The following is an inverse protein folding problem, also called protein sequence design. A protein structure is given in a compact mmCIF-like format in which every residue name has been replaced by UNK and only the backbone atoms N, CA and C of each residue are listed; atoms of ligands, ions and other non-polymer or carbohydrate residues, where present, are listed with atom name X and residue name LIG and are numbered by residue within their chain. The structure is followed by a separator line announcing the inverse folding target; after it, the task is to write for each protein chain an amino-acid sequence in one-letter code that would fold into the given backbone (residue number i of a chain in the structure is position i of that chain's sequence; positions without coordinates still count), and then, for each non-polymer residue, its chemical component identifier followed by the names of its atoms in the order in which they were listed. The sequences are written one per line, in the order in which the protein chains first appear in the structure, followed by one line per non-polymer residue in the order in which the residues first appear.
data_IF_920858259549
#
_entry.id   IF_920858259549
#
_cell.length_a   1.000
_cell.length_b   1.000
_cell.length_c   1.000
_cell.angle_alpha   90.00
_cell.angle_beta   90.00
_cell.angle_gamma   90.00
#
_symmetry.space_group_name_H-M   'P 1'
#
loop_
_entity.id
_entity.type
_entity.pdbx_description
1 polymer ?
#
# COMPACT_ATOMS: atom_id res chain seq x y z
N UNK A 1 7.79 1.28 2.14
CA UNK A 1 7.73 0.89 3.52
C UNK A 1 9.47 1.59 4.23
N UNK A 2 8.86 2.32 5.67
CA UNK A 2 9.65 2.78 6.02
C UNK A 2 10.02 2.21 7.73
N UNK A 3 10.96 1.72 8.19
CA UNK A 3 10.92 1.38 9.32
C UNK A 3 11.63 2.56 10.53
N UNK A 4 11.13 3.05 11.33
CA UNK A 4 11.33 4.27 12.24
C UNK A 4 11.24 3.59 14.02
N UNK A 5 12.08 3.83 14.73
CA UNK A 5 12.16 3.73 16.31
C UNK A 5 11.12 4.81 16.98
N UNK A 6 10.36 4.14 17.97
CA UNK A 6 9.71 5.43 19.36
C UNK A 6 10.41 6.59 18.94
N UNK A 7 11.96 7.02 19.77
CA UNK A 7 12.38 8.09 19.92
C UNK A 7 12.37 8.75 18.58
N UNK A 8 12.76 8.52 17.38
CA UNK A 8 12.07 8.86 16.32
C UNK A 8 10.95 9.27 16.01
N UNK A 9 9.69 8.79 16.11
CA UNK A 9 8.39 9.07 15.81
C UNK A 9 8.19 9.79 16.79
N UNK A 10 8.40 10.12 18.19
CA UNK A 10 8.34 11.47 19.11
C UNK A 10 8.88 12.34 18.64
N UNK A 11 9.94 12.94 17.94
CA UNK A 11 10.43 13.84 17.69
C UNK A 11 9.72 14.24 15.88
N UNK A 12 9.27 13.58 15.77
CA UNK A 12 9.16 14.01 13.88
C UNK A 12 7.30 13.15 13.97
N UNK A 13 6.91 13.42 14.50
CA UNK A 13 5.25 12.52 14.77
C UNK A 13 4.60 13.73 13.23
N UNK A 14 4.34 14.98 13.31
CA UNK A 14 3.93 15.72 12.35
C UNK A 14 4.10 15.52 10.94
N UNK A 15 5.43 15.45 10.51
CA UNK A 15 6.17 14.85 9.32
C UNK A 15 5.34 13.11 9.19
N UNK A 16 5.94 12.41 9.82
CA UNK A 16 5.31 10.72 9.59
C UNK A 16 3.72 10.84 9.46
N UNK A 17 2.83 11.57 9.73
CA UNK A 17 1.95 11.70 9.82
C UNK A 17 0.97 12.27 8.25
N UNK A 18 2.21 12.90 7.82
CA UNK A 18 1.71 13.83 6.62
C UNK A 18 2.34 12.59 5.38
N UNK A 19 3.36 11.77 5.71
CA UNK A 19 3.71 10.33 5.39
C UNK A 19 2.79 9.57 5.23
N UNK A 20 2.24 9.08 6.21
CA UNK A 20 1.08 8.33 6.03
C UNK A 20 0.00 8.63 5.47
N UNK A 21 -0.48 10.08 5.41
CA UNK A 21 -1.54 10.58 4.75
C UNK A 21 -1.57 10.01 2.95
N UNK A 22 0.22 10.33 2.59
CA UNK A 22 0.25 10.63 1.29
C UNK A 22 0.36 9.29 0.81
N UNK A 23 0.24 8.17 1.91
CA UNK A 23 -0.30 6.61 1.24
C UNK A 23 1.61 6.13 1.55
N UNK A 24 2.50 6.56 2.64
CA UNK A 24 3.91 6.17 2.56
C UNK A 24 3.44 4.87 3.61
N UNK A 25 3.87 3.50 3.66
CA UNK A 25 3.85 2.56 4.64
C UNK A 25 5.15 3.31 5.73
N UNK A 26 4.45 3.20 6.80
CA UNK A 26 5.13 3.25 7.91
C UNK A 26 5.38 2.19 9.51
N UNK A 27 6.16 1.60 9.40
CA UNK A 27 6.65 0.57 10.76
C UNK A 27 7.37 1.16 11.99
N UNK A 28 6.92 1.53 13.11
CA UNK A 28 7.05 1.71 14.00
C UNK A 28 7.66 0.63 14.68
N UNK A 29 8.57 0.54 15.41
CA UNK A 29 9.69 -0.29 15.99
C UNK A 29 9.52 0.01 17.62
N UNK A 30 9.25 -1.13 18.28
CA UNK A 30 9.06 -1.20 19.77
C UNK A 30 10.05 -2.43 20.39
N UNK A 31 11.42 -2.24 20.72
CA UNK A 31 11.90 -3.15 21.42
C UNK A 31 11.91 -4.29 20.21
N UNK A 32 11.54 -5.39 20.03
CA UNK A 32 11.04 -6.88 19.50
C UNK A 32 9.87 -6.64 18.41
N UNK A 33 9.35 -5.73 18.67
CA UNK A 33 7.70 -5.62 18.74
C UNK A 33 7.72 -5.01 16.73
N UNK A 34 7.21 -4.75 15.97
CA UNK A 34 6.67 -3.88 15.38
C UNK A 34 4.94 -3.85 14.54
N UNK A 35 4.70 -2.45 14.54
CA UNK A 35 3.34 -2.10 14.65
C UNK A 35 2.96 -0.71 12.91
N UNK A 36 2.30 -1.21 12.32
CA UNK A 36 2.14 -0.35 11.00
C UNK A 36 0.84 0.45 11.18
N UNK A 37 1.36 2.17 11.40
CA UNK A 37 0.38 3.20 11.14
C UNK A 37 -0.08 3.65 9.57
N UNK A 38 -1.15 3.70 9.90
CA UNK A 38 -2.10 4.13 8.69
C UNK A 38 -3.15 4.63 9.05
N UNK A 39 -3.50 5.72 8.11
CA UNK A 39 -4.54 6.92 7.88
C UNK A 39 -5.89 6.41 8.40
N UNK A 40 -6.68 6.46 9.50
CA UNK A 40 -7.79 6.09 9.82
C UNK A 40 -8.99 6.81 8.98
N UNK A 41 -9.14 5.85 7.57
CA UNK A 41 -9.90 6.37 6.17
C UNK A 41 -11.29 5.60 6.69
N UNK A 42 -11.72 5.96 6.57
CA UNK A 42 -13.38 5.57 6.65
C UNK A 42 -13.46 4.80 5.22
N UNK A 43 -13.11 3.40 4.97
CA UNK A 43 -13.10 2.68 3.78
C UNK A 43 -14.96 2.69 3.21
N UNK A 44 -15.30 3.62 2.02
CA UNK A 44 -16.68 2.82 2.15
C UNK A 44 -16.96 1.97 1.19
N UNK A 45 -17.28 1.22 1.50
CA UNK A 45 -17.57 -0.06 0.46
C UNK A 45 -18.29 0.23 -0.43
N UNK A 46 -18.25 -0.51 -2.08
CA UNK A 46 -18.69 -0.01 -2.89
C UNK A 46 -18.54 1.54 -3.63
N UNK A 47 -17.25 1.92 -3.32
CA UNK A 47 -16.75 3.33 -4.41
C UNK A 47 -16.56 3.28 -5.51
N UNK A 48 -16.42 2.01 -5.73
CA UNK A 48 -15.83 1.92 -7.07
C UNK A 48 -17.09 0.61 -7.82
N UNK A 49 -18.35 0.41 -6.75
CA UNK A 49 -19.06 -0.66 -7.11
C UNK A 49 -19.45 0.56 -9.16
N UNK A 50 -19.68 -0.81 -9.65
CA UNK A 50 -20.11 -1.02 -11.22
C UNK A 50 -19.28 0.19 -11.78
N UNK A 51 -18.29 0.83 -11.44
CA UNK A 51 -17.09 1.67 -12.08
C UNK A 51 -16.19 1.35 -12.24
N UNK A 52 -15.90 -0.04 -12.02
CA UNK A 52 -14.90 -1.12 -12.95
C UNK A 52 -15.51 -1.89 -13.95
N UNK A 53 -14.96 -1.36 -15.13
CA UNK A 53 -15.25 -2.37 -16.19
C UNK A 53 -14.07 -2.71 -16.47
N UNK A 54 -14.09 -4.69 -16.36
CA UNK A 54 -13.21 -5.30 -17.04
C UNK A 54 -13.35 -5.26 -18.31
N UNK A 55 -12.19 -5.63 -19.02
CA UNK A 55 -12.22 -6.03 -20.32
C UNK A 55 -13.01 -7.73 -20.75
N UNK A 56 -13.61 -7.83 -21.82
CA UNK A 56 -14.05 -8.65 -21.92
C UNK A 56 -12.44 -10.09 -22.27
N UNK A 57 -11.76 -9.46 -22.64
CA UNK A 57 -10.24 -9.95 -22.69
C UNK A 57 -9.50 -10.80 -21.56
N UNK A 58 -10.12 -10.29 -20.31
CA UNK A 58 -9.63 -10.71 -18.57
C UNK A 58 -8.99 -12.25 -18.45
N UNK A 59 -9.87 -13.33 -19.38
CA UNK A 59 -10.22 -14.18 -18.77
C UNK A 59 -9.40 -14.81 -19.75
N UNK A 60 -8.73 -14.00 -21.35
CA UNK A 60 -7.94 -14.15 -22.26
C UNK A 60 -6.66 -14.83 -21.63
N UNK A 61 -5.97 -15.98 -22.02
CA UNK A 61 -4.63 -16.07 -21.53
C UNK A 61 -3.63 -14.58 -21.89
N UNK A 62 -2.65 -14.51 -21.37
CA UNK A 62 -1.72 -13.72 -21.76
C UNK A 62 -1.32 -13.99 -23.11
N UNK A 63 -0.92 -12.76 -23.91
CA UNK A 63 0.00 -13.22 -25.29
C UNK A 63 1.03 -13.73 -25.22
N UNK A 64 1.75 -14.86 -25.87
CA UNK A 64 2.76 -15.74 -26.14
C UNK A 64 4.36 -14.45 -26.08
N UNK A 65 4.14 -13.63 -26.58
CA UNK A 65 5.54 -12.61 -26.24
C UNK A 65 5.35 -12.01 -24.92
N UNK A 66 4.36 -11.70 -24.06
CA UNK A 66 4.64 -11.53 -22.79
C UNK A 66 4.91 -12.38 -21.92
N UNK A 67 4.37 -13.98 -22.11
CA UNK A 67 4.95 -14.71 -21.44
C UNK A 67 6.32 -15.05 -21.53
N UNK A 68 6.56 -15.29 -23.05
CA UNK A 68 8.43 -15.36 -22.80
C UNK A 68 8.95 -14.34 -22.52
N UNK A 69 9.06 -13.27 -22.79
CA UNK A 69 9.34 -11.83 -21.77
C UNK A 69 9.81 -12.48 -20.26
N UNK A 70 8.69 -13.35 -19.87
CA UNK A 70 8.73 -13.20 -18.08
C UNK A 70 9.40 -14.49 -17.96
N UNK A 71 9.77 -15.66 -18.41
CA UNK A 71 10.38 -16.70 -18.16
C UNK A 71 11.93 -16.62 -19.21
N UNK A 72 11.99 -15.59 -19.47
CA UNK A 72 13.90 -15.54 -19.83
C UNK A 72 14.47 -14.65 -18.83
#
# INVERSE_FOLDING_TARGET
MKVISVEEAKKKLELILKEVENGEEIILKVGNKEFVIYPKIKRKLGTFKDKIKLSEDIYKPLPKKIIEDFHN
#
